data_IF_698719398985
#
_entry.id   IF_698719398985
#
_cell.length_a   1.000
_cell.length_b   1.000
_cell.length_c   1.000
_cell.angle_alpha   90.00
_cell.angle_beta   90.00
_cell.angle_gamma   90.00
#
_symmetry.space_group_name_H-M   'P 1'
#
loop_
_entity.id
_entity.type
_entity.pdbx_description
1 polymer ?
#
# COMPACT_ATOMS: atom_id res chain seq x y z
N UNK A 1 13.24 7.62 -57.11
CA UNK A 1 13.00 9.23 -57.45
C UNK A 1 14.56 9.64 -56.47
N UNK A 2 15.36 9.40 -57.78
CA UNK A 2 16.88 10.55 -57.62
C UNK A 2 16.57 11.75 -58.35
N UNK A 3 17.55 12.12 -57.21
CA UNK A 3 18.38 13.52 -57.82
C UNK A 3 19.52 13.80 -57.32
N UNK A 4 20.25 14.03 -57.12
CA UNK A 4 21.79 14.47 -58.21
C UNK A 4 22.23 15.62 -57.14
N UNK A 5 23.61 15.33 -56.41
CA UNK A 5 24.85 15.57 -57.10
C UNK A 5 25.14 16.73 -57.46
N UNK A 6 25.99 17.74 -57.11
CA UNK A 6 26.45 19.05 -57.83
C UNK A 6 28.25 19.26 -56.63
N UNK A 7 29.16 18.32 -57.39
CA UNK A 7 30.26 18.77 -57.29
C UNK A 7 30.55 19.80 -57.84
N UNK A 8 32.00 20.41 -58.55
CA UNK A 8 32.86 21.77 -57.32
C UNK A 8 33.24 22.77 -58.34
N UNK A 9 33.38 23.58 -58.21
CA UNK A 9 33.96 25.01 -58.27
C UNK A 9 35.46 25.20 -58.18
N UNK A 10 36.59 24.92 -58.77
CA UNK A 10 38.00 25.34 -58.50
C UNK A 10 38.14 26.87 -59.39
N UNK A 11 38.79 27.76 -58.36
CA UNK A 11 38.97 29.18 -58.93
C UNK A 11 40.60 29.40 -58.39
N UNK A 12 41.35 29.16 -59.66
CA UNK A 12 43.15 29.34 -59.05
C UNK A 12 43.83 30.69 -59.68
N UNK A 13 43.99 31.29 -58.55
CA UNK A 13 45.13 32.57 -58.39
C UNK A 13 45.97 32.13 -57.36
N UNK A 14 47.12 31.73 -58.13
CA UNK A 14 48.45 31.84 -57.45
C UNK A 14 48.64 33.43 -57.76
N UNK A 15 49.53 33.87 -56.53
CA UNK A 15 50.35 35.24 -57.07
C UNK A 15 51.81 35.29 -55.43
N UNK A 16 52.55 35.18 -55.49
CA UNK A 16 53.52 35.33 -54.68
C UNK A 16 53.99 36.09 -53.91
N UNK A 17 54.73 36.07 -52.92
CA UNK A 17 54.67 37.79 -51.68
C UNK A 17 55.83 37.03 -50.92
N UNK A 18 57.20 37.43 -51.49
CA UNK A 18 58.36 37.10 -50.18
C UNK A 18 58.05 38.00 -49.19
N UNK A 19 58.95 37.28 -47.90
CA UNK A 19 59.19 37.79 -47.27
C UNK A 19 58.61 38.82 -46.14
N UNK A 20 58.63 38.32 -44.66
CA UNK A 20 59.38 39.01 -43.74
C UNK A 20 58.79 38.29 -41.97
N UNK A 21 59.65 38.67 -41.81
CA UNK A 21 59.74 39.06 -40.16
C UNK A 21 59.56 37.60 -39.26
N UNK A 22 60.33 37.43 -38.29
CA UNK A 22 60.12 36.04 -37.76
C UNK A 22 59.40 37.25 -36.25
N UNK A 23 57.81 36.90 -35.63
CA UNK A 23 56.93 37.64 -35.27
C UNK A 23 57.34 36.84 -34.13
N UNK A 24 57.82 37.47 -32.64
CA UNK A 24 58.22 36.94 -31.51
C UNK A 24 56.94 35.99 -30.82
N UNK A 25 56.51 34.94 -31.20
CA UNK A 25 55.78 33.86 -30.46
C UNK A 25 55.64 34.05 -28.86
N UNK A 26 54.55 34.51 -28.10
CA UNK A 26 54.44 34.60 -26.45
C UNK A 26 55.03 33.42 -26.52
N UNK A 27 56.05 33.35 -25.62
CA UNK A 27 56.15 32.13 -24.60
C UNK A 27 54.76 31.36 -23.59
N UNK A 28 54.10 30.34 -24.01
CA UNK A 28 52.59 30.22 -23.50
C UNK A 28 52.61 30.26 -22.31
N UNK A 29 52.39 31.18 -21.30
CA UNK A 29 52.37 32.13 -19.79
C UNK A 29 52.26 30.91 -18.73
N UNK A 30 53.73 30.60 -18.49
CA UNK A 30 53.84 29.50 -17.29
C UNK A 30 52.05 29.20 -16.53
N UNK A 31 51.84 30.56 -15.64
CA UNK A 31 50.49 30.53 -15.49
C UNK A 31 49.09 29.93 -15.49
N UNK A 32 49.15 29.64 -17.21
CA UNK A 32 48.13 28.92 -17.53
C UNK A 32 48.33 27.33 -17.54
N UNK A 33 49.40 26.74 -17.91
CA UNK A 33 49.86 25.69 -17.57
C UNK A 33 49.63 25.05 -15.80
N UNK A 34 50.25 25.91 -15.61
CA UNK A 34 50.23 25.56 -13.34
C UNK A 34 48.38 25.66 -12.71
N UNK A 35 47.80 26.51 -13.68
CA UNK A 35 46.20 26.99 -13.25
C UNK A 35 45.24 25.50 -13.75
N UNK A 36 45.91 24.51 -14.62
CA UNK A 36 45.51 23.65 -15.35
C UNK A 36 45.70 22.39 -14.75
N UNK A 37 46.85 22.32 -13.90
CA UNK A 37 47.27 20.87 -13.19
C UNK A 37 47.12 21.35 -12.00
N UNK A 38 46.97 22.46 -11.85
CA UNK A 38 46.59 22.74 -9.90
C UNK A 38 44.92 22.24 -10.09
N UNK A 39 44.31 22.60 -11.05
CA UNK A 39 42.60 22.21 -11.05
C UNK A 39 43.22 20.69 -11.09
N UNK A 40 43.54 20.06 -11.98
CA UNK A 40 43.32 18.58 -12.29
C UNK A 40 43.72 17.82 -11.05
N UNK A 41 44.81 18.55 -10.32
CA UNK A 41 45.33 17.58 -9.01
C UNK A 41 44.00 17.76 -7.98
N UNK A 42 43.19 19.00 -7.92
CA UNK A 42 42.23 19.87 -6.75
C UNK A 42 40.97 18.54 -7.20
N UNK A 43 40.79 18.28 -8.77
CA UNK A 43 39.73 17.34 -8.68
C UNK A 43 40.05 16.10 -8.45
N UNK A 44 41.23 15.61 -8.30
CA UNK A 44 41.70 14.05 -8.42
C UNK A 44 41.76 13.61 -6.47
N UNK A 45 41.88 14.93 -6.14
CA UNK A 45 41.68 14.74 -4.30
C UNK A 45 40.35 15.09 -3.84
N UNK A 46 39.30 15.79 -4.67
CA UNK A 46 37.95 15.80 -4.39
C UNK A 46 37.40 15.03 -4.46
N UNK A 47 37.39 13.72 -5.59
CA UNK A 47 36.62 12.69 -5.84
C UNK A 47 36.88 11.90 -4.82
N UNK A 48 38.12 11.51 -4.63
CA UNK A 48 38.01 10.73 -3.38
C UNK A 48 37.41 10.78 -2.17
N UNK A 49 38.03 12.21 -1.53
CA UNK A 49 37.52 12.92 -0.65
C UNK A 49 35.49 12.58 -0.63
N UNK A 50 35.21 13.00 -1.86
CA UNK A 50 33.80 12.83 -1.53
C UNK A 50 33.24 11.28 -1.40
N UNK A 51 34.04 10.69 -1.89
CA UNK A 51 33.42 9.19 -2.25
C UNK A 51 33.68 8.85 -0.56
N UNK A 52 34.96 8.85 0.15
CA UNK A 52 34.89 8.57 1.70
C UNK A 52 33.79 9.16 2.39
N UNK A 53 33.75 10.21 2.48
CA UNK A 53 32.71 11.11 2.97
C UNK A 53 30.77 10.86 2.57
N UNK A 54 30.71 10.27 1.51
CA UNK A 54 29.57 9.62 1.03
C UNK A 54 29.60 8.22 1.87
N UNK A 55 30.75 7.46 1.84
CA UNK A 55 30.73 6.21 2.20
C UNK A 55 30.39 6.47 3.82
N UNK A 56 30.76 7.41 4.45
CA UNK A 56 30.91 7.93 5.78
C UNK A 56 29.13 8.30 6.63
N UNK A 57 28.69 8.80 5.37
CA UNK A 57 27.31 8.86 5.15
C UNK A 57 26.38 8.32 5.01
N UNK A 58 26.75 7.22 3.83
CA UNK A 58 26.05 6.09 4.42
C UNK A 58 26.08 5.07 5.49
N UNK A 59 26.84 4.56 5.92
CA UNK A 59 27.50 4.27 7.37
C UNK A 59 26.40 4.76 8.53
N UNK A 60 26.40 6.44 8.72
CA UNK A 60 25.56 6.83 9.46
C UNK A 60 24.04 6.83 9.15
N UNK A 61 23.66 6.47 8.13
CA UNK A 61 22.32 6.39 8.26
C UNK A 61 21.94 5.17 8.09
N UNK A 62 22.84 4.00 8.05
CA UNK A 62 22.42 2.53 8.65
C UNK A 62 22.46 2.77 9.93
N UNK A 63 23.46 3.52 10.67
CA UNK A 63 23.30 3.51 12.21
C UNK A 63 22.07 3.56 12.64
N UNK A 64 21.93 5.09 12.23
CA UNK A 64 20.31 5.77 12.83
C UNK A 64 19.24 4.88 12.16
N UNK A 65 19.05 3.90 10.98
CA UNK A 65 18.27 3.09 10.75
C UNK A 65 18.28 1.66 11.32
N UNK A 66 19.61 1.38 12.18
CA UNK A 66 19.36 0.21 12.66
C UNK A 66 19.24 0.55 14.66
N UNK A 67 19.17 1.50 14.99
CA UNK A 67 18.39 2.22 16.36
C UNK A 67 17.20 1.88 16.27
N UNK A 68 16.74 2.93 14.83
CA UNK A 68 15.38 3.25 14.83
C UNK A 68 14.55 2.13 14.58
N UNK A 69 14.81 0.78 14.14
CA UNK A 69 14.37 -0.89 13.81
C UNK A 69 14.39 -1.07 15.46
N UNK A 70 15.36 -1.19 16.03
CA UNK A 70 15.32 -1.82 17.44
C UNK A 70 14.50 -0.65 18.24
N UNK A 71 13.94 0.57 18.29
CA UNK A 71 13.05 1.49 19.09
C UNK A 71 11.93 0.76 18.52
N UNK A 72 11.22 1.13 17.03
CA UNK A 72 10.11 0.33 17.08
C UNK A 72 10.01 -1.09 17.27
N UNK A 73 10.85 -1.46 17.42
CA UNK A 73 10.64 -2.90 17.74
C UNK A 73 10.32 -3.23 19.61
N UNK A 74 10.88 -2.35 20.28
CA UNK A 74 10.71 -2.30 21.47
C UNK A 74 9.32 -1.39 21.80
N UNK A 75 8.86 -0.75 21.09
CA UNK A 75 7.55 -0.05 21.12
C UNK A 75 6.37 -1.30 20.65
N UNK A 76 6.28 -2.03 19.42
CA UNK A 76 6.24 -3.01 19.25
C UNK A 76 5.51 -3.77 20.71
N UNK A 77 6.77 -3.88 20.76
CA UNK A 77 6.56 -5.08 22.62
C UNK A 77 5.59 -4.57 23.97
N UNK A 78 6.48 -3.50 23.98
CA UNK A 78 5.51 -2.53 24.91
C UNK A 78 4.28 -2.53 24.80
N UNK A 79 3.48 -2.00 23.58
CA UNK A 79 2.29 -2.32 23.07
C UNK A 79 1.46 -3.55 23.29
N UNK A 80 2.51 -5.21 24.07
CA UNK A 80 1.84 -6.14 24.46
C UNK A 80 2.06 -7.44 23.14
N UNK A 81 3.11 -6.79 21.65
CA UNK A 81 3.11 -7.76 20.83
C UNK A 81 4.08 -8.42 20.94
N UNK A 82 4.29 -9.74 20.82
CA UNK A 82 5.23 -10.61 20.78
C UNK A 82 5.82 -10.16 19.56
N UNK A 83 7.33 -9.96 20.04
CA UNK A 83 8.55 -9.62 18.68
C UNK A 83 9.64 -10.89 19.06
N UNK A 84 9.61 -11.20 17.76
CA UNK A 84 11.22 -11.92 17.68
C UNK A 84 12.11 -12.03 16.54
N UNK A 85 13.21 -11.83 16.13
CA UNK A 85 13.44 -11.64 14.92
C UNK A 85 15.33 -11.76 14.80
N UNK A 86 16.07 -12.50 14.01
CA UNK A 86 17.08 -12.52 13.89
C UNK A 86 17.79 -11.10 13.70
N UNK A 87 19.41 -11.21 14.33
CA UNK A 87 19.97 -10.15 14.26
C UNK A 87 20.07 -9.57 13.17
N UNK A 88 19.98 -8.18 12.86
CA UNK A 88 19.59 -7.60 11.61
C UNK A 88 21.52 -7.73 11.27
N UNK A 89 21.65 -7.78 9.88
CA UNK A 89 22.58 -7.86 9.03
C UNK A 89 22.64 -6.59 8.23
N UNK A 90 23.73 -6.15 7.89
CA UNK A 90 23.95 -4.84 6.82
C UNK A 90 24.14 -5.67 5.87
N UNK A 91 23.15 -4.85 4.76
CA UNK A 91 22.91 -4.96 2.95
C UNK A 91 23.80 -3.74 2.62
N UNK A 92 24.71 -4.01 2.11
CA UNK A 92 25.71 -3.09 1.13
C UNK A 92 25.30 -3.17 -0.57
N UNK A 93 24.33 -2.12 -0.33
CA UNK A 93 24.11 -1.78 -2.02
C UNK A 93 24.84 -0.50 -2.37
N UNK A 94 25.39 -0.42 -3.51
CA UNK A 94 26.35 0.83 -3.90
C UNK A 94 26.33 2.08 -3.01
N UNK A 95 24.53 2.45 -2.93
CA UNK A 95 24.00 3.68 -2.85
C UNK A 95 22.97 3.66 -2.11
N UNK A 96 22.69 3.00 -1.38
CA UNK A 96 21.85 2.74 -0.31
C UNK A 96 22.01 1.90 1.08
N UNK A 97 21.64 2.63 2.11
CA UNK A 97 21.65 1.80 3.37
C UNK A 97 20.72 1.16 3.39
N UNK A 98 21.18 -0.18 4.06
CA UNK A 98 20.06 -1.35 4.57
C UNK A 98 20.97 -1.96 5.34
N UNK A 99 19.47 -2.72 5.74
CA UNK A 99 19.57 -4.02 6.90
C UNK A 99 18.52 -5.26 6.27
N UNK A 100 18.79 -6.49 6.73
CA UNK A 100 18.30 -7.57 6.47
C UNK A 100 18.13 -8.13 7.89
N UNK A 101 16.34 -8.41 8.01
CA UNK A 101 16.65 -9.16 9.33
C UNK A 101 15.53 -10.58 8.91
N UNK A 102 16.76 -11.39 9.73
CA UNK A 102 16.33 -12.99 9.37
C UNK A 102 15.16 -12.85 10.12
N UNK A 103 14.56 -14.01 9.78
CA UNK A 103 13.25 -14.95 10.55
C UNK A 103 12.39 -13.55 11.40
N UNK A 104 11.70 -12.07 11.15
CA UNK A 104 11.28 -12.02 12.25
C UNK A 104 9.57 -12.84 12.24
N UNK A 105 9.16 -12.71 12.80
CA UNK A 105 8.14 -13.08 13.85
C UNK A 105 7.43 -12.19 14.45
N UNK A 106 6.09 -11.60 14.35
CA UNK A 106 5.21 -10.52 15.09
C UNK A 106 4.11 -11.64 15.57
N UNK A 107 3.85 -11.32 16.92
CA UNK A 107 2.62 -12.06 17.36
C UNK A 107 1.91 -10.91 18.46
N UNK A 108 0.31 -10.80 17.90
CA UNK A 108 -0.56 -10.40 18.59
C UNK A 108 -1.21 -11.08 19.60
N UNK A 109 -1.49 -9.83 20.37
CA UNK A 109 -1.82 -9.88 22.02
C UNK A 109 -3.47 -10.95 21.82
N UNK A 110 -3.16 -11.56 22.94
CA UNK A 110 -4.23 -12.55 22.92
C UNK A 110 -5.81 -11.82 22.58
N UNK A 111 -5.86 -10.55 23.06
CA UNK A 111 -7.28 -9.60 22.92
C UNK A 111 -7.37 -9.63 21.73
N UNK A 112 -6.06 -9.65 20.65
CA UNK A 112 -6.04 -9.27 19.63
C UNK A 112 -6.12 -10.36 18.27
N UNK A 113 -6.68 -11.64 19.28
CA UNK A 113 -6.77 -12.71 18.47
C UNK A 113 -5.21 -13.69 18.31
N UNK A 114 -4.56 -13.47 19.12
CA UNK A 114 -3.13 -14.15 19.26
C UNK A 114 -2.18 -14.31 17.79
N UNK A 115 -2.54 -13.63 16.66
CA UNK A 115 -2.29 -14.23 15.77
C UNK A 115 -0.92 -13.95 15.61
N UNK A 116 0.06 -14.88 15.03
CA UNK A 116 1.40 -15.39 14.84
C UNK A 116 1.95 -15.00 12.92
N UNK A 117 2.18 -13.79 12.77
CA UNK A 117 2.39 -13.61 11.47
C UNK A 117 4.46 -13.85 11.44
N UNK A 118 4.88 -14.73 10.65
CA UNK A 118 6.11 -15.33 10.30
C UNK A 118 6.86 -15.02 8.71
N UNK A 119 8.13 -14.49 8.72
CA UNK A 119 8.44 -14.34 7.49
C UNK A 119 9.95 -15.10 7.26
N UNK A 120 10.44 -15.26 6.10
CA UNK A 120 11.92 -15.46 6.29
C UNK A 120 12.93 -14.44 6.24
N UNK A 121 12.66 -13.32 6.02
CA UNK A 121 13.19 -12.04 6.02
C UNK A 121 12.80 -10.67 5.46
N UNK A 122 12.76 -9.72 6.08
CA UNK A 122 12.48 -8.14 5.70
C UNK A 122 13.76 -7.73 5.43
N UNK A 123 13.72 -6.74 4.25
CA UNK A 123 14.83 -6.21 4.23
C UNK A 123 14.45 -4.58 4.21
N UNK A 124 15.05 -3.48 4.90
CA UNK A 124 15.02 -2.19 5.28
C UNK A 124 16.15 -1.53 4.16
N UNK A 125 15.95 -0.45 3.62
CA UNK A 125 16.73 0.24 2.89
C UNK A 125 16.38 2.02 2.93
N UNK A 126 17.26 2.81 3.29
CA UNK A 126 16.86 4.29 3.01
C UNK A 126 18.15 4.63 1.89
N UNK A 127 17.34 5.35 1.12
CA UNK A 127 18.43 6.13 -0.19
C UNK A 127 19.15 7.22 0.58
N UNK A 128 20.10 7.69 0.60
CA UNK A 128 20.83 8.45 1.34
C UNK A 128 20.41 9.89 0.60
N UNK A 129 20.19 10.29 -0.83
CA UNK A 129 19.25 11.37 -1.36
C UNK A 129 18.17 11.60 -0.84
N UNK A 130 17.47 10.58 0.14
CA UNK A 130 16.45 11.12 0.37
C UNK A 130 15.74 10.09 1.82
N UNK A 131 17.01 10.46 2.97
CA UNK A 131 16.99 10.10 4.12
C UNK A 131 15.38 9.73 4.89
N UNK A 132 14.49 10.99 4.40
CA UNK A 132 13.03 10.68 4.84
C UNK A 132 12.27 9.28 4.56
N UNK A 133 12.91 8.87 3.61
CA UNK A 133 11.99 7.46 3.25
C UNK A 133 12.60 6.20 3.43
N UNK A 134 12.07 5.43 4.21
CA UNK A 134 12.39 3.87 4.48
C UNK A 134 11.64 3.29 3.98
N UNK A 135 12.57 2.31 3.09
CA UNK A 135 11.73 1.30 2.45
C UNK A 135 11.98 -0.12 3.22
N UNK A 136 10.88 -0.96 3.23
CA UNK A 136 11.18 -2.31 3.57
C UNK A 136 10.38 -2.96 2.71
N UNK A 137 10.73 -3.97 2.18
CA UNK A 137 10.49 -5.33 0.89
C UNK A 137 10.70 -6.82 1.71
N UNK A 138 9.75 -6.86 1.39
CA UNK A 138 9.69 -8.48 1.60
C UNK A 138 9.30 -8.91 -0.05
N UNK A 139 9.39 -10.47 0.51
CA UNK A 139 9.46 -11.52 -1.18
C UNK A 139 9.08 -13.00 -0.51
N UNK A 140 8.50 -14.05 -1.07
CA UNK A 140 8.66 -15.11 -1.04
C UNK A 140 7.44 -15.85 -0.03
N UNK A 141 7.99 -16.68 0.64
CA UNK A 141 6.65 -17.19 1.72
C UNK A 141 7.32 -16.22 3.14
N UNK A 142 5.51 -16.47 3.56
CA UNK A 142 5.08 -15.75 5.04
C UNK A 142 4.24 -16.79 5.51
N UNK A 143 3.88 -17.16 6.29
CA UNK A 143 2.90 -17.52 7.47
C UNK A 143 2.32 -16.43 8.15
N UNK A 144 0.75 -17.42 8.72
CA UNK A 144 0.12 -16.23 9.73
C UNK A 144 -0.61 -17.82 10.35
N UNK A 145 -0.10 -18.06 11.33
CA UNK A 145 -0.72 -19.00 12.06
C UNK A 145 -1.77 -18.64 13.98
N UNK A 146 -3.02 -19.11 13.52
CA UNK A 146 -3.85 -18.09 14.65
C UNK A 146 -3.89 -19.01 16.26
N UNK A 147 -4.31 -18.98 17.08
CA UNK A 147 -4.14 -19.83 18.32
C UNK A 147 -4.39 -20.84 18.33
N UNK A 148 -5.79 -21.35 17.01
CA UNK A 148 -6.10 -22.82 17.23
C UNK A 148 -4.88 -23.44 16.29
N UNK A 149 -3.81 -23.31 16.15
CA UNK A 149 -2.74 -23.75 15.53
C UNK A 149 -2.98 -23.73 13.60
N UNK A 150 -3.94 -23.22 13.50
CA UNK A 150 -4.33 -22.96 12.14
C UNK A 150 -3.40 -22.31 11.25
N UNK A 151 -2.72 -22.70 10.41
CA UNK A 151 -1.75 -21.71 9.53
C UNK A 151 -2.31 -21.97 8.04
N UNK A 152 -2.22 -20.39 7.70
CA UNK A 152 -2.19 -19.86 6.43
C UNK A 152 -0.86 -19.34 6.08
N UNK A 153 -0.74 -20.10 5.08
CA UNK A 153 0.45 -19.87 4.04
C UNK A 153 0.24 -18.92 3.30
N UNK A 154 1.13 -18.05 2.71
CA UNK A 154 1.44 -16.92 1.96
C UNK A 154 2.69 -17.34 1.09
N UNK A 155 2.60 -17.10 -0.53
CA UNK A 155 3.36 -16.41 -1.18
C UNK A 155 3.14 -15.54 -1.93
N UNK A 156 4.34 -14.86 -1.97
CA UNK A 156 4.02 -13.10 -2.60
C UNK A 156 5.25 -13.10 -3.34
N UNK A 157 4.70 -12.29 -4.43
CA UNK A 157 5.73 -11.81 -5.69
C UNK A 157 6.66 -10.87 -4.49
N UNK A 158 6.09 -9.75 -4.03
CA UNK A 158 6.73 -8.72 -3.61
C UNK A 158 5.51 -7.96 -2.82
N UNK A 159 6.52 -7.30 -1.85
CA UNK A 159 5.62 -6.51 -0.44
C UNK A 159 6.72 -5.66 -0.70
N UNK A 160 6.15 -4.08 -0.82
CA UNK A 160 6.91 -2.69 -0.76
C UNK A 160 6.40 -1.84 0.15
N UNK A 161 7.13 -1.60 1.52
CA UNK A 161 6.33 -0.66 2.41
C UNK A 161 7.35 0.73 2.43
N UNK A 162 6.79 1.59 1.81
CA UNK A 162 7.29 3.07 2.05
C UNK A 162 7.18 4.46 3.30
N UNK A 163 7.76 4.11 4.14
CA UNK A 163 7.32 5.20 5.33
C UNK A 163 8.18 6.26 5.10
N UNK A 164 7.23 7.48 4.89
CA UNK A 164 7.38 8.87 4.86
C UNK A 164 7.54 9.42 5.83
N UNK A 165 8.83 9.86 6.54
CA UNK A 165 9.13 10.17 8.39
C UNK A 165 7.87 11.29 8.46
N UNK A 166 7.74 11.47 9.47
CA UNK A 166 6.90 13.28 9.65
C UNK A 166 7.90 13.88 9.70
N UNK A 167 7.55 15.29 9.15
CA UNK A 167 8.60 16.22 9.18
C UNK A 167 7.65 17.35 9.55
N UNK A 168 8.19 18.22 10.00
CA UNK A 168 7.84 20.14 10.64
C UNK A 168 6.36 19.98 9.64
N UNK A 169 6.54 20.12 7.90
CA UNK A 169 5.63 20.31 6.56
C UNK A 169 4.61 19.22 6.29
N UNK A 170 5.37 17.87 6.70
CA UNK A 170 4.67 16.71 6.21
C UNK A 170 4.15 15.77 7.43
N UNK A 171 2.55 15.08 7.66
CA UNK A 171 2.36 14.42 8.31
C UNK A 171 3.43 12.74 7.91
N UNK A 172 3.11 11.87 9.22
CA UNK A 172 3.54 10.60 8.56
C UNK A 172 2.88 10.10 8.04
N UNK A 173 3.85 9.17 6.64
CA UNK A 173 2.52 8.56 5.53
C UNK A 173 3.09 7.27 5.50
N UNK A 174 2.46 6.37 5.24
CA UNK A 174 2.55 4.57 4.81
C UNK A 174 2.09 4.43 3.67
N UNK A 175 3.03 3.66 2.98
CA UNK A 175 2.35 3.46 1.49
C UNK A 175 3.06 1.42 1.29
N UNK A 176 2.04 1.04 1.40
CA UNK A 176 2.03 -0.38 1.10
C UNK A 176 1.57 -1.19 -0.34
N UNK A 177 2.47 -1.24 -0.80
CA UNK A 177 1.83 -2.44 -2.55
C UNK A 177 2.42 -3.74 -2.40
N UNK A 178 1.54 -4.33 -3.10
CA UNK A 178 1.93 -5.72 -2.62
C UNK A 178 1.54 -6.29 -4.05
N UNK A 179 2.04 -7.36 -4.72
CA UNK A 179 1.90 -7.61 -5.84
C UNK A 179 1.90 -9.43 -5.71
N UNK A 180 1.46 -10.52 -6.41
CA UNK A 180 1.00 -11.55 -6.80
C UNK A 180 0.87 -11.99 -5.16
N UNK A 181 -0.07 -12.09 -4.69
CA UNK A 181 -0.21 -13.03 -3.17
C UNK A 181 -0.98 -13.86 -3.30
N UNK A 182 -0.44 -14.95 -3.40
CA UNK A 182 -1.42 -16.36 -3.27
C UNK A 182 -1.66 -17.31 -1.90
N UNK A 183 -2.20 -17.07 -1.41
CA UNK A 183 -3.19 -17.94 0.25
C UNK A 183 -3.29 -19.21 -0.06
N UNK A 184 -2.99 -20.38 0.42
CA UNK A 184 -3.32 -21.52 0.87
C UNK A 184 -3.84 -22.03 2.34
N UNK A 185 -4.42 -22.24 2.33
CA UNK A 185 -5.28 -23.07 4.01
C UNK A 185 -5.88 -24.69 3.47
N UNK A 186 -5.13 -25.24 3.42
CA UNK A 186 -6.02 -27.14 3.39
C UNK A 186 -6.06 -26.75 1.97
N UNK A 187 -7.81 -27.04 1.84
CA UNK A 187 -8.36 -27.12 0.15
C UNK A 187 -8.63 -25.71 -0.03
N UNK A 188 -8.78 -24.99 0.73
CA UNK A 188 -9.24 -23.48 0.59
C UNK A 188 -7.96 -22.01 0.08
N UNK A 189 -8.64 -21.38 -0.64
CA UNK A 189 -7.16 -20.44 -0.82
C UNK A 189 -7.19 -19.28 -1.83
N UNK A 190 -6.90 -18.10 -1.60
CA UNK A 190 -7.04 -17.26 -3.19
C UNK A 190 -5.84 -16.49 -3.78
N UNK A 191 -5.73 -15.78 -4.74
CA UNK A 191 -5.03 -14.96 -5.24
C UNK A 191 -5.25 -13.85 -5.28
N UNK A 192 -4.73 -12.99 -5.19
CA UNK A 192 -4.30 -11.29 -5.38
C UNK A 192 -3.28 -10.67 -6.07
N UNK A 193 -3.38 -10.34 -7.57
CA UNK A 193 -3.16 -9.62 -8.32
C UNK A 193 -2.17 -8.65 -7.72
N UNK A 194 -2.99 -7.30 -7.16
CA UNK A 194 -1.92 -6.48 -6.77
C UNK A 194 -2.82 -5.94 -5.53
N UNK A 195 -2.41 -5.34 -4.37
CA UNK A 195 -3.03 -4.58 -3.19
C UNK A 195 -2.08 -3.06 -2.90
N UNK A 196 -2.97 -2.13 -2.73
CA UNK A 196 -2.39 -0.75 -2.77
C UNK A 196 -3.14 -0.68 -1.07
N UNK A 197 -2.22 -0.16 -0.36
CA UNK A 197 -2.47 0.47 1.20
C UNK A 197 -1.99 1.36 1.48
N UNK A 198 -2.56 2.64 1.90
CA UNK A 198 -2.13 3.90 2.07
C UNK A 198 -2.44 4.30 3.07
N UNK A 199 -1.35 4.64 4.73
CA UNK A 199 -2.17 5.97 5.57
C UNK A 199 -1.66 7.20 5.64
N UNK A 200 -1.98 8.11 6.43
CA UNK A 200 -1.91 9.42 6.29
C UNK A 200 -2.16 10.20 7.30
N UNK A 201 -1.37 10.39 8.80
CA UNK A 201 -1.97 11.48 9.71
C UNK A 201 -2.71 12.64 9.60
N UNK A 202 -3.58 12.94 9.90
CA UNK A 202 -4.33 14.09 9.62
C UNK A 202 -4.33 14.81 10.88
N UNK A 203 -4.27 16.43 10.99
CA UNK A 203 -4.74 16.84 12.25
C UNK A 203 -6.52 16.79 11.54
N UNK A 204 -6.91 16.52 13.26
CA UNK A 204 -8.18 16.06 13.61
C UNK A 204 -8.79 17.83 13.70
N UNK A 205 -9.53 17.69 12.58
CA UNK A 205 -10.27 19.36 12.61
C UNK A 205 -11.50 19.58 13.75
N UNK A 206 -12.35 18.48 14.13
CA UNK A 206 -12.88 18.62 15.55
C UNK A 206 -12.06 19.11 16.34
N UNK A 207 -11.10 19.36 17.00
CA UNK A 207 -10.63 19.99 18.21
C UNK A 207 -10.70 19.07 19.78
N UNK A 208 -10.95 17.98 19.36
CA UNK A 208 -10.71 17.36 20.30
C UNK A 208 -9.83 16.29 20.60
N UNK A 209 -8.51 16.45 21.01
CA UNK A 209 -7.13 16.16 21.35
C UNK A 209 -7.31 14.23 20.46
N UNK A 210 -7.83 13.74 19.45
CA UNK A 210 -7.92 13.28 19.09
C UNK A 210 -6.95 12.57 17.66
N UNK A 211 -6.02 11.97 17.18
CA UNK A 211 -5.77 11.70 16.15
C UNK A 211 -6.63 11.02 15.17
N UNK A 212 -6.62 11.62 13.95
CA UNK A 212 -7.14 10.66 12.66
C UNK A 212 -6.12 10.41 11.37
N UNK A 213 -6.30 9.60 11.01
CA UNK A 213 -5.33 9.03 9.88
C UNK A 213 -6.59 8.93 8.53
N UNK A 214 -6.26 9.35 7.45
CA UNK A 214 -6.84 8.93 5.89
C UNK A 214 -6.26 7.79 5.93
N UNK A 215 -7.17 6.68 5.17
CA UNK A 215 -6.30 5.81 4.32
C UNK A 215 -7.03 5.35 3.15
N UNK A 216 -6.75 5.17 1.90
CA UNK A 216 -6.20 4.02 0.99
C UNK A 216 -6.34 2.77 1.13
N UNK A 217 -7.30 2.19 0.37
CA UNK A 217 -7.17 0.47 -0.12
C UNK A 217 -7.44 0.42 -1.17
N UNK A 218 -6.81 -0.54 -2.37
CA UNK A 218 -7.21 -0.66 -3.25
C UNK A 218 -6.93 -2.45 -3.48
N UNK A 219 -7.51 -3.39 -3.75
CA UNK A 219 -7.93 -4.81 -4.29
C UNK A 219 -7.84 -5.06 -5.65
N UNK A 220 -7.12 -6.01 -6.27
CA UNK A 220 -7.55 -6.39 -8.00
C UNK A 220 -7.15 -7.37 -7.90
N UNK A 221 -7.69 -8.04 -8.72
CA UNK A 221 -7.63 -9.23 -8.95
C UNK A 221 -8.04 -10.52 -8.17
N UNK A 222 -8.54 -10.06 -7.28
CA UNK A 222 -9.18 -11.15 -6.17
C UNK A 222 -9.57 -12.54 -6.86
N UNK A 223 -8.87 -13.74 -6.80
CA UNK A 223 -9.83 -15.30 -6.98
C UNK A 223 -9.75 -16.18 -5.90
N UNK A 224 -11.05 -16.42 -5.70
CA UNK A 224 -11.28 -17.66 -4.55
C UNK A 224 -10.84 -18.96 -4.96
N UNK A 225 -9.70 -19.73 -4.27
CA UNK A 225 -10.22 -20.59 -5.01
C UNK A 225 -11.52 -21.24 -5.02
N UNK A 226 -11.46 -23.05 -5.43
CA UNK A 226 -12.74 -23.74 -5.75
C UNK A 226 -12.89 -24.49 -4.22
N UNK A 227 -13.63 -23.25 -3.66
CA UNK A 227 -14.58 -24.02 -2.68
C UNK A 227 -15.95 -24.33 -2.81
N UNK A 228 -16.90 -24.97 -2.17
CA UNK A 228 -17.49 -25.03 -2.46
C UNK A 228 -18.86 -23.46 -2.13
N UNK A 229 -17.99 -22.13 -1.81
CA UNK A 229 -18.89 -21.46 -1.39
C UNK A 229 -19.41 -20.98 -2.70
N UNK A 230 -20.68 -19.64 -1.98
CA UNK A 230 -21.73 -19.62 -3.18
C UNK A 230 -21.29 -17.93 -4.07
N UNK A 231 -20.17 -17.37 -3.51
CA UNK A 231 -19.89 -16.56 -4.01
C UNK A 231 -19.06 -16.65 -5.04
N UNK A 232 -18.85 -15.96 -6.22
CA UNK A 232 -18.47 -15.58 -7.80
C UNK A 232 -16.91 -15.71 -7.33
N UNK A 233 -16.30 -16.06 -8.14
CA UNK A 233 -15.25 -17.01 -7.79
C UNK A 233 -13.74 -15.47 -8.13
N UNK A 234 -14.10 -14.57 -8.96
CA UNK A 234 -13.44 -13.33 -8.95
C UNK A 234 -13.96 -12.10 -9.10
N UNK A 235 -13.37 -11.47 -8.17
CA UNK A 235 -13.68 -10.01 -7.86
C UNK A 235 -12.36 -9.14 -7.95
N UNK A 236 -12.50 -8.15 -9.67
CA UNK A 236 -11.54 -7.63 -10.07
C UNK A 236 -11.11 -6.37 -9.58
N UNK A 237 -12.49 -5.18 -8.78
CA UNK A 237 -11.80 -4.51 -7.56
C UNK A 237 -12.39 -4.72 -6.64
N UNK A 238 -12.00 -4.33 -5.48
CA UNK A 238 -12.30 -3.89 -3.99
C UNK A 238 -11.27 -2.99 -3.95
N UNK A 239 -11.91 -1.38 -3.87
CA UNK A 239 -11.20 -0.08 -3.35
C UNK A 239 -12.36 0.55 -2.13
N UNK A 240 -11.60 1.22 -1.26
CA UNK A 240 -12.39 2.42 -0.60
C UNK A 240 -10.93 3.39 0.06
N UNK A 241 -11.37 4.46 0.31
CA UNK A 241 -11.06 5.48 1.03
C UNK A 241 -11.58 6.38 1.63
N UNK A 242 -11.28 6.98 2.91
CA UNK A 242 -11.77 7.41 4.15
C UNK A 242 -10.94 8.04 4.89
N UNK A 243 -11.54 7.73 6.25
CA UNK A 243 -10.77 8.56 7.54
C UNK A 243 -11.04 7.19 8.31
N UNK A 244 -10.09 6.64 9.72
CA UNK A 244 -10.11 6.28 10.86
C UNK A 244 -9.91 7.14 12.01
N UNK A 245 -11.03 7.10 12.89
CA UNK A 245 -10.65 7.83 13.80
C UNK A 245 -11.01 7.34 15.65
N UNK A 246 -10.48 8.07 16.43
CA UNK A 246 -11.26 7.69 17.86
C UNK A 246 -9.78 7.36 18.51
N UNK A 247 -8.31 7.55 17.85
CA UNK A 247 -7.43 7.48 18.64
C UNK A 247 -7.01 9.11 19.37
N UNK A 248 -6.47 8.03 20.42
CA UNK A 248 -5.82 9.49 21.75
C UNK A 248 -4.93 9.93 21.27
N UNK A 249 -4.50 11.36 20.88
CA UNK A 249 -2.81 12.33 21.04
C UNK A 249 -2.00 11.42 21.94
N UNK A 250 -2.30 11.34 22.67
CA UNK A 250 -1.13 11.08 24.00
C UNK A 250 -1.95 9.52 24.39
N UNK A 251 -1.58 8.44 23.44
CA UNK A 251 -1.68 6.49 24.10
C UNK A 251 -0.79 6.49 25.03
N UNK A 252 -1.71 5.88 26.13
CA UNK A 252 -1.49 5.52 27.55
C UNK A 252 -1.81 3.66 27.49
N UNK A 253 -2.20 3.73 26.12
CA UNK A 253 -3.10 1.94 26.32
C UNK A 253 -2.63 1.39 24.63
N UNK A 254 -2.64 -0.25 24.42
CA UNK A 254 -2.57 -0.55 23.40
C UNK A 254 -3.00 0.06 22.00
N UNK A 255 -2.58 0.33 20.96
CA UNK A 255 -3.59 1.15 19.48
C UNK A 255 -4.31 0.64 19.42
N UNK A 256 -4.97 -0.48 19.40
CA UNK A 256 -6.34 -1.56 19.59
C UNK A 256 -7.31 -1.32 20.33
N UNK A 257 -6.50 -1.15 21.63
CA UNK A 257 -7.35 -0.88 22.51
C UNK A 257 -8.07 0.53 22.82
N UNK A 258 -7.55 1.44 22.90
CA UNK A 258 -7.26 2.57 22.59
C UNK A 258 -8.27 3.35 21.64
N UNK A 259 -7.99 2.61 20.35
CA UNK A 259 -8.87 2.98 19.41
C UNK A 259 -10.49 2.17 19.44
N UNK A 260 -10.95 1.47 20.53
CA UNK A 260 -11.67 0.28 20.74
C UNK A 260 -12.59 1.51 22.47
N UNK A 261 -12.07 1.60 23.02
CA UNK A 261 -12.41 2.53 24.11
C UNK A 261 -13.12 3.67 23.98
N UNK A 262 -12.08 4.41 22.55
CA UNK A 262 -12.57 5.64 22.27
C UNK A 262 -13.92 5.88 20.88
N UNK A 263 -14.89 5.04 21.17
CA UNK A 263 -16.15 4.29 20.05
C UNK A 263 -15.06 4.39 18.82
N UNK A 264 -13.76 3.92 18.64
CA UNK A 264 -13.19 4.09 17.36
C UNK A 264 -13.79 3.66 15.60
N UNK A 265 -13.89 4.71 15.15
CA UNK A 265 -14.86 4.78 13.80
C UNK A 265 -13.86 4.61 12.05
N UNK A 266 -14.60 3.76 11.46
CA UNK A 266 -13.71 3.77 9.93
C UNK A 266 -14.76 4.50 9.17
N UNK A 267 -14.88 6.06 8.48
CA UNK A 267 -15.70 6.28 7.90
C UNK A 267 -14.97 6.02 6.23
N UNK A 268 -15.79 5.90 5.71
CA UNK A 268 -15.47 5.45 4.11
C UNK A 268 -16.16 6.22 3.36
N UNK A 269 -15.32 7.53 2.89
CA UNK A 269 -15.84 8.44 2.20
C UNK A 269 -16.11 8.08 0.44
N UNK A 270 -15.69 7.41 -0.33
CA UNK A 270 -15.88 6.86 -1.29
C UNK A 270 -15.01 4.92 -1.46
N UNK A 271 -16.34 4.02 -1.52
CA UNK A 271 -15.75 2.55 -1.89
C UNK A 271 -16.41 2.43 -3.08
N UNK A 272 -16.06 1.39 -3.77
CA UNK A 272 -15.85 0.74 -5.24
C UNK A 272 -15.46 -0.40 -5.18
N UNK A 273 -16.64 -1.34 -5.51
CA UNK A 273 -16.51 -3.08 -5.63
C UNK A 273 -16.98 -3.53 -7.20
N UNK A 274 -16.11 -4.30 -7.69
CA UNK A 274 -16.45 -4.49 -9.16
C UNK A 274 -16.15 -6.26 -8.65
N UNK A 275 -17.32 -7.05 -8.80
CA UNK A 275 -17.38 -8.51 -8.92
C UNK A 275 -18.18 -9.29 -9.68
N UNK A 276 -17.62 -9.78 -10.49
CA UNK A 276 -18.18 -10.29 -11.65
C UNK A 276 -19.32 -9.41 -12.20
N UNK A 277 -20.75 -9.23 -12.06
CA UNK A 277 -21.68 -8.37 -13.01
C UNK A 277 -22.04 -7.45 -11.92
N UNK A 278 -21.58 -7.44 -10.85
CA UNK A 278 -22.04 -6.51 -9.90
C UNK A 278 -21.19 -5.51 -10.08
N UNK A 279 -21.62 -4.47 -9.96
CA UNK A 279 -20.88 -3.06 -9.72
C UNK A 279 -21.24 -2.08 -8.53
N UNK A 280 -20.69 -2.31 -7.60
CA UNK A 280 -21.01 -0.92 -6.36
C UNK A 280 -20.16 0.03 -6.23
N UNK A 281 -20.81 1.40 -5.99
CA UNK A 281 -20.13 2.39 -5.32
C UNK A 281 -20.47 2.66 -4.06
N UNK A 282 -20.40 3.06 -2.97
CA UNK A 282 -20.62 2.89 -1.28
C UNK A 282 -19.66 4.00 -0.82
N UNK A 283 -20.73 4.28 0.39
CA UNK A 283 -19.86 5.08 1.26
C UNK A 283 -20.89 5.37 2.51
N UNK A 284 -19.97 5.21 3.91
CA UNK A 284 -20.49 4.97 4.92
C UNK A 284 -19.44 5.07 6.34
N UNK A 285 -20.07 4.16 7.30
CA UNK A 285 -19.43 4.31 8.29
C UNK A 285 -19.20 2.41 9.15
N UNK A 286 -17.97 2.02 9.39
CA UNK A 286 -17.65 0.89 10.39
C UNK A 286 -17.01 1.17 11.85
N UNK A 287 -17.74 0.96 12.77
CA UNK A 287 -17.56 1.07 13.69
C UNK A 287 -17.82 -0.48 14.73
N UNK A 288 -16.71 -0.78 15.84
CA UNK A 288 -16.36 -1.89 16.39
C UNK A 288 -17.27 -1.42 18.07
N UNK A 289 -18.08 -2.44 18.35
CA UNK A 289 -17.94 -2.60 20.17
C UNK A 289 -16.53 -3.03 20.97
N UNK A 290 -16.15 -2.53 22.19
CA UNK A 290 -15.45 -3.42 23.01
C UNK A 290 -15.36 -4.92 22.67
N UNK A 291 -16.33 -5.82 22.50
CA UNK A 291 -16.38 -6.91 22.18
C UNK A 291 -15.77 -7.67 20.31
N UNK A 292 -15.70 -6.62 19.98
CA UNK A 292 -15.21 -6.66 18.55
C UNK A 292 -16.55 -6.83 17.58
N UNK A 293 -18.07 -7.04 18.22
CA UNK A 293 -19.00 -6.94 16.96
C UNK A 293 -19.16 -5.61 16.07
N UNK A 294 -19.56 -5.86 15.14
CA UNK A 294 -19.12 -5.15 13.82
C UNK A 294 -20.55 -4.43 13.60
N UNK A 295 -20.43 -2.69 13.25
CA UNK A 295 -21.68 -2.20 12.81
C UNK A 295 -21.50 -1.67 12.00
N UNK A 296 -21.86 -1.60 10.86
CA UNK A 296 -22.12 -0.45 9.71
C UNK A 296 -23.19 -0.01 9.05
N UNK A 297 -22.82 1.21 9.09
CA UNK A 297 -24.42 1.97 8.48
C UNK A 297 -23.66 2.74 7.14
N UNK A 298 -24.06 1.99 5.44
CA UNK A 298 -23.45 2.99 4.20
C UNK A 298 -24.76 2.99 3.58
N UNK A 299 -24.31 3.69 2.60
CA UNK A 299 -24.95 3.75 1.17
C UNK A 299 -24.32 2.96 -0.03
N UNK A 300 -24.80 2.65 -0.67
CA UNK A 300 -24.70 1.81 -1.73
C UNK A 300 -25.41 1.84 -3.34
N UNK A 301 -24.76 2.61 -3.71
CA UNK A 301 -25.51 2.20 -5.42
C UNK A 301 -24.85 0.85 -6.10
N UNK A 302 -25.57 0.06 -6.39
CA UNK A 302 -25.21 -0.79 -6.95
C UNK A 302 -26.28 -1.35 -8.48
N UNK A 303 -25.09 -1.55 -9.51
CA UNK A 303 -25.62 -2.26 -10.60
C UNK A 303 -25.24 -3.66 -10.40
N UNK A 304 -26.56 -4.52 -10.95
CA UNK A 304 -26.89 -6.21 -11.13
C UNK A 304 -26.86 -6.97 -9.97
N UNK A 305 -27.64 -6.31 -8.97
CA UNK A 305 -28.40 -6.40 -7.55
C UNK A 305 -28.87 -7.41 -7.76
N UNK A 306 -29.55 -7.48 -8.68
CA UNK A 306 -31.05 -8.81 -8.92
C UNK A 306 -29.99 -9.91 -9.57
N UNK A 307 -29.42 -9.85 -10.16
CA UNK A 307 -28.28 -11.05 -10.88
C UNK A 307 -27.37 -11.54 -9.22
N UNK A 308 -26.94 -10.74 -9.09
CA UNK A 308 -26.43 -11.36 -7.52
C UNK A 308 -27.05 -11.99 -6.57
N UNK A 309 -28.86 -11.27 -6.59
CA UNK A 309 -29.65 -12.36 -6.02
C UNK A 309 -29.88 -13.75 -5.76
N UNK A 310 -30.02 -13.64 -7.67
CA UNK A 310 -30.52 -14.85 -8.50
C UNK A 310 -29.26 -15.77 -8.10
N UNK A 311 -28.03 -15.89 -8.19
CA UNK A 311 -26.94 -16.34 -7.86
C UNK A 311 -26.67 -16.69 -6.29
N UNK A 312 -27.19 -15.88 -5.89
CA UNK A 312 -27.53 -16.37 -3.93
C UNK A 312 -28.52 -17.68 -4.05
N UNK A 313 -29.70 -17.70 -4.92
CA UNK A 313 -30.82 -18.06 -4.84
C UNK A 313 -30.28 -20.05 -5.10
N UNK A 314 -29.72 -19.55 -6.47
CA UNK A 314 -28.87 -21.14 -7.12
C UNK A 314 -27.89 -21.49 -6.22
N UNK A 315 -27.56 -20.64 -5.27
CA UNK A 315 -26.75 -21.18 -4.29
C UNK A 315 -27.34 -22.04 -2.73
N UNK A 316 -28.52 -21.47 -2.74
CA UNK A 316 -29.22 -21.80 -1.53
C UNK A 316 -29.14 -21.02 -0.48
N UNK A 317 -28.33 -20.01 -0.32
CA UNK A 317 -28.22 -18.83 0.49
C UNK A 317 -29.23 -18.13 0.50
N UNK A 318 -29.90 -17.69 -0.24
CA UNK A 318 -30.94 -17.05 0.35
C UNK A 318 -32.12 -18.17 -0.66
N UNK A 319 -33.93 -18.19 0.33
CA UNK A 319 -34.64 -18.51 -0.29
C UNK A 319 -35.49 -17.83 -1.37
N UNK A 320 -35.90 -18.66 -2.15
CA UNK A 320 -36.90 -18.12 -3.25
C UNK A 320 -38.03 -17.26 -3.15
N UNK A 321 -38.39 -17.39 -1.50
CA UNK A 321 -39.69 -16.67 -1.07
C UNK A 321 -38.91 -15.50 -0.95
N UNK A 322 -38.06 -15.33 -0.33
CA UNK A 322 -37.29 -13.57 0.24
C UNK A 322 -36.90 -13.53 -0.90
N UNK A 323 -36.27 -14.00 -1.82
CA UNK A 323 -35.66 -13.25 -3.10
C UNK A 323 -36.96 -12.50 -4.17
N UNK A 324 -38.11 -13.42 -4.04
CA UNK A 324 -39.30 -12.94 -4.67
C UNK A 324 -40.41 -12.23 -3.92
N UNK A 325 -40.15 -11.38 -2.34
CA UNK A 325 -40.29 -10.55 -1.72
C UNK A 325 -39.60 -9.13 -2.26
N UNK A 326 -37.94 -9.58 -2.33
CA UNK A 326 -37.45 -8.46 -2.39
C UNK A 326 -37.09 -8.29 -4.30
N UNK A 327 -37.20 -8.44 -4.85
CA UNK A 327 -37.53 -8.46 -6.35
C UNK A 327 -38.66 -7.24 -6.57
N UNK A 328 -40.18 -7.67 -5.93
CA UNK A 328 -41.21 -6.66 -5.65
C UNK A 328 -40.40 -6.05 -5.01
N UNK A 329 -40.25 -5.41 -3.96
CA UNK A 329 -39.97 -4.48 -3.35
C UNK A 329 -38.58 -3.32 -3.61
N UNK A 330 -37.93 -3.90 -4.05
CA UNK A 330 -37.04 -3.46 -4.38
C UNK A 330 -36.97 -3.43 -5.82
N UNK A 331 -37.38 -3.65 -6.71
CA UNK A 331 -37.50 -3.69 -8.60
C UNK A 331 -37.75 -2.16 -8.94
N UNK A 332 -39.22 -1.69 -7.32
CA UNK A 332 -40.10 -0.44 -7.91
C UNK A 332 -39.12 0.52 -7.37
N UNK A 333 -38.02 0.62 -6.51
CA UNK A 333 -36.98 1.77 -6.50
C UNK A 333 -35.50 1.75 -7.48
N UNK A 334 -35.66 0.89 -8.09
CA UNK A 334 -35.05 0.95 -9.70
C UNK A 334 -35.36 1.89 -10.06
N UNK A 335 -33.65 2.79 -10.73
CA UNK A 335 -33.74 4.07 -11.48
C UNK A 335 -32.64 3.73 -12.90
N UNK A 336 -33.54 3.93 -13.96
CA UNK A 336 -32.52 3.70 -14.99
C UNK A 336 -31.81 5.22 -15.29
N UNK A 337 -30.89 4.96 -15.30
CA UNK A 337 -29.80 6.38 -15.36
C UNK A 337 -29.83 6.97 -16.85
N UNK A 338 -29.97 8.07 -16.99
CA UNK A 338 -29.72 8.70 -18.23
C UNK A 338 -28.13 8.44 -18.96
N UNK A 339 -28.11 7.21 -19.96
CA UNK A 339 -27.26 7.16 -20.66
C UNK A 339 -26.40 5.94 -20.17
N UNK A 340 -26.74 4.75 -19.68
CA UNK A 340 -26.52 3.65 -19.00
C UNK A 340 -27.61 3.03 -19.58
N UNK A 341 -26.95 1.50 -19.97
CA UNK A 341 -28.00 0.98 -20.56
C UNK A 341 -28.72 -0.49 -19.08
N UNK A 342 -27.87 -0.41 -18.04
CA UNK A 342 -28.35 -0.76 -16.44
C UNK A 342 -29.00 0.36 -15.44
N UNK A 343 -29.71 -1.19 -15.43
CA UNK A 343 -30.55 -0.20 -13.86
C UNK A 343 -29.81 0.07 -12.65
N UNK A 344 -29.82 0.78 -12.13
CA UNK A 344 -29.17 0.72 -10.94
C UNK A 344 -29.82 0.96 -9.32
N UNK A 345 -29.36 0.73 -8.63
CA UNK A 345 -30.47 0.51 -7.27
C UNK A 345 -29.82 1.26 -6.29
N UNK A 346 -30.33 2.12 -5.72
CA UNK A 346 -29.74 3.12 -4.48
C UNK A 346 -30.37 2.82 -3.00
N UNK A 347 -29.40 2.30 -2.34
CA UNK A 347 -30.18 1.74 -0.65
C UNK A 347 -29.13 1.87 0.13
N UNK A 348 -29.41 2.28 1.48
CA UNK A 348 -29.46 2.08 2.47
C UNK A 348 -28.63 0.59 3.15
N UNK A 349 -27.49 0.15 3.26
CA UNK A 349 -27.36 -1.14 3.91
C UNK A 349 -26.96 -1.15 5.25
N UNK A 350 -27.53 -1.38 6.28
CA UNK A 350 -26.98 -1.56 7.58
C UNK A 350 -26.33 -3.44 8.22
N UNK A 351 -25.27 -3.38 9.29
CA UNK A 351 -24.83 -4.41 9.90
C UNK A 351 -25.10 -4.41 11.07
N UNK A 352 -25.87 -4.93 11.54
CA UNK A 352 -26.09 -5.11 13.56
C UNK A 352 -26.21 -5.98 13.95
N UNK A 353 -25.55 -6.41 15.25
CA UNK A 353 -26.45 -7.52 15.58
C UNK A 353 -26.18 -9.00 15.25
N UNK A 354 -25.43 -9.07 13.99
CA UNK A 354 -25.15 -10.11 13.09
C UNK A 354 -26.05 -10.46 11.78
N UNK A 355 -26.82 -9.13 11.80
CA UNK A 355 -28.14 -9.22 10.82
C UNK A 355 -27.64 -7.75 9.93
N UNK A 356 -27.84 -8.97 8.70
CA UNK A 356 -27.66 -7.69 7.46
C UNK A 356 -29.10 -6.98 6.62
N UNK A 357 -29.12 -5.78 6.43
CA UNK A 357 -30.13 -5.05 5.97
C UNK A 357 -29.86 -4.46 5.30
N UNK A 358 -30.99 -4.44 3.88
CA UNK A 358 -31.19 -3.57 2.93
C UNK A 358 -32.07 -2.78 2.67
N UNK A 359 -31.92 -1.31 3.36
CA UNK A 359 -33.21 -0.26 3.71
C UNK A 359 -33.75 -1.11 4.85
N UNK A 360 -35.09 -1.04 4.93
CA UNK A 360 -36.05 -2.22 5.68
C UNK A 360 -35.96 -3.86 5.65
N UNK A 361 -35.33 -4.04 4.36
CA UNK A 361 -35.37 -5.58 4.31
C UNK A 361 -34.26 -6.32 4.98
N UNK A 362 -34.65 -7.09 5.93
CA UNK A 362 -33.58 -8.65 6.78
C UNK A 362 -33.12 -9.45 5.26
N UNK A 363 -31.72 -9.07 4.94
CA UNK A 363 -31.63 -9.99 4.00
C UNK A 363 -30.65 -11.25 4.67
N UNK A 364 -30.04 -11.26 5.73
CA UNK A 364 -29.16 -12.46 6.27
C UNK A 364 -29.14 -11.79 7.81
N UNK A 365 -28.83 -13.32 8.64
CA UNK A 365 -29.15 -13.49 9.79
C UNK A 365 -28.18 -14.19 10.21
N UNK A 366 -26.96 -14.13 10.59
CA UNK A 366 -25.73 -14.96 11.35
C UNK A 366 -26.17 -16.13 12.00
N UNK A 367 -27.07 -15.67 13.09
CA UNK A 367 -28.04 -16.07 14.03
C UNK A 367 -28.63 -17.62 13.54
N UNK A 368 -29.00 -17.66 12.44
CA UNK A 368 -30.11 -18.53 11.22
C UNK A 368 -29.39 -19.01 10.22
N UNK A 369 -28.19 -20.14 10.40
CA UNK A 369 -27.57 -20.91 9.43
C UNK A 369 -29.01 -21.10 8.39
N UNK A 370 -28.92 -20.43 7.11
CA UNK A 370 -29.53 -21.36 5.97
C UNK A 370 -29.86 -22.53 5.75
N UNK A 371 -30.66 -22.87 6.17
CA UNK A 371 -30.96 -24.10 6.14
C UNK A 371 -31.25 -25.44 7.22
N UNK A 372 -32.63 -25.46 7.80
CA UNK A 372 -33.47 -26.57 7.90
C UNK A 372 -34.69 -26.15 7.44
#
# INVERSE_FOLDING_TARGET
MVKAEKLPRLDPRRQSGIGSIRENQPLPSLHRTFSLFLKRYVFLLLVPLAIVGYGAYCFHIEHELQKSVYAVFSEIGANGFGVSYGKPKRTFFAFTGGLFIENPVLTAPLRAGGASFSSAGVELSVNPLAPDVVTARMSGAFSLTFPDKTEMRFQVGEVTARIFKQTAQEPLRVRIDLNNLTAVSGADGFKIASAALEFSRVKDETGVNAAAYDYGFALNGVRLAHSARPLPEYMALFAARGKVRGFSEKRTKPLLTDWLDNAGVLDVEKGRIVWSNVQSAFSGALGFDPDFNATVAAHAKVFGFFDLLNALEEKGIVRSTDLSVAKIVLGQKLKLERGDSAYSLTLPFSWQSGKFYAGQLLLFDSAKPAGN
#
